data_IF_050595008172
#
_entry.id   IF_050595008172
#
_cell.length_a   1.000
_cell.length_b   1.000
_cell.length_c   1.000
_cell.angle_alpha   90.00
_cell.angle_beta   90.00
_cell.angle_gamma   90.00
#
_symmetry.space_group_name_H-M   'P 1'
#
loop_
_entity.id
_entity.type
_entity.pdbx_description
1 polymer ?
#
# COMPACT_ATOMS: atom_id res chain seq x y z
N UNK A 1 -15.06 -15.81 -2.75
CA UNK A 1 -15.09 -15.10 -4.12
C UNK A 1 -16.09 -15.42 -4.81
N UNK A 2 -16.62 -14.05 -5.68
CA UNK A 2 -18.47 -14.34 -6.17
C UNK A 2 -19.56 -14.31 -5.18
N UNK A 3 -19.46 -13.72 -4.07
CA UNK A 3 -20.41 -14.12 -2.83
C UNK A 3 -20.36 -12.75 -2.82
N UNK A 4 -21.47 -11.51 -3.19
CA UNK A 4 -21.45 -9.98 -3.08
C UNK A 4 -22.19 -10.02 -1.65
N UNK A 5 -23.49 -11.06 -1.22
CA UNK A 5 -24.31 -10.69 -0.30
C UNK A 5 -23.53 -10.85 0.83
N UNK A 6 -22.69 -11.98 0.85
CA UNK A 6 -21.81 -12.17 2.33
C UNK A 6 -21.07 -11.08 2.13
N UNK A 7 -20.51 -10.55 1.29
CA UNK A 7 -19.39 -8.97 1.33
C UNK A 7 -20.28 -8.58 2.10
N UNK A 8 -21.23 -7.52 1.50
CA UNK A 8 -22.13 -6.90 1.94
C UNK A 8 -22.61 -7.11 3.45
N UNK A 9 -22.80 -7.97 3.89
CA UNK A 9 -23.33 -8.60 5.22
C UNK A 9 -22.19 -8.49 6.15
N UNK A 10 -20.67 -8.56 5.93
CA UNK A 10 -19.65 -8.58 6.43
C UNK A 10 -19.40 -6.73 6.70
N UNK A 11 -19.59 -6.05 5.34
CA UNK A 11 -19.10 -4.99 5.11
C UNK A 11 -19.94 -4.11 6.49
N UNK A 12 -21.48 -4.27 6.19
CA UNK A 12 -22.50 -4.00 7.61
C UNK A 12 -21.91 -3.68 9.43
N UNK A 13 -21.53 -5.41 9.32
CA UNK A 13 -21.11 -5.90 10.87
C UNK A 13 -19.89 -5.13 10.87
N UNK A 14 -19.01 -5.04 9.88
CA UNK A 14 -17.21 -4.45 10.56
C UNK A 14 -17.73 -2.74 10.76
N UNK A 15 -18.25 -1.98 9.55
CA UNK A 15 -18.63 -0.58 9.61
C UNK A 15 -19.23 -0.32 10.97
N UNK A 16 -20.16 -0.99 11.28
CA UNK A 16 -21.09 -0.96 12.83
C UNK A 16 -19.62 -0.66 13.82
N UNK A 17 -19.12 -1.56 14.33
CA UNK A 17 -17.18 -1.69 15.02
C UNK A 17 -16.77 -0.40 14.52
N UNK A 18 -16.10 -0.32 14.02
CA UNK A 18 -15.33 0.38 13.53
C UNK A 18 -15.86 2.32 13.62
N UNK A 19 -16.86 2.34 13.39
CA UNK A 19 -17.65 3.76 13.61
C UNK A 19 -17.91 3.90 15.15
N UNK A 20 -18.11 2.74 16.30
CA UNK A 20 -18.01 2.85 17.44
C UNK A 20 -16.98 3.93 17.89
N UNK A 21 -15.49 3.89 17.13
CA UNK A 21 -14.20 3.92 17.09
C UNK A 21 -14.14 5.36 17.05
N UNK A 22 -14.83 5.77 15.09
CA UNK A 22 -15.10 7.23 14.97
C UNK A 22 -15.70 7.94 15.22
N UNK A 23 -16.53 7.63 16.03
CA UNK A 23 -17.42 8.67 17.35
C UNK A 23 -16.87 8.89 18.45
N UNK A 24 -15.57 8.53 18.73
CA UNK A 24 -14.90 8.85 19.62
C UNK A 24 -13.72 9.49 19.43
N UNK A 25 -13.94 10.24 18.07
CA UNK A 25 -12.87 11.05 17.49
C UNK A 25 -11.87 10.24 16.97
N UNK A 26 -11.53 8.75 16.81
CA UNK A 26 -10.70 7.99 15.67
C UNK A 26 -10.76 8.16 13.92
N UNK A 27 -9.72 8.22 13.78
CA UNK A 27 -9.61 7.83 12.52
C UNK A 27 -9.06 6.12 11.50
N UNK A 28 -10.24 6.15 10.94
CA UNK A 28 -9.89 4.38 10.42
C UNK A 28 -8.69 4.65 9.59
N UNK A 29 -6.96 3.95 10.24
CA UNK A 29 -6.23 3.97 8.81
C UNK A 29 -5.61 2.46 8.44
N UNK A 30 -5.33 2.26 7.22
CA UNK A 30 -5.17 0.91 6.42
C UNK A 30 -3.95 1.13 6.32
N UNK A 31 -2.90 0.09 6.17
CA UNK A 31 -1.81 -0.45 6.29
C UNK A 31 -1.63 -1.30 5.04
N UNK A 32 -2.94 -1.48 4.26
CA UNK A 32 -2.58 -2.17 3.12
C UNK A 32 -3.98 -1.33 1.87
N UNK A 33 -2.98 -0.82 0.46
CA UNK A 33 -3.72 -0.37 -0.26
C UNK A 33 -5.17 -0.75 -0.89
N UNK A 34 -5.18 -2.70 -0.73
CA UNK A 34 -6.64 -2.78 -1.26
C UNK A 34 -7.19 -2.70 -0.39
N UNK A 35 -7.26 -3.01 1.26
CA UNK A 35 -8.02 -2.39 2.22
C UNK A 35 -8.52 -1.28 2.03
N UNK A 36 -7.61 -0.07 2.00
CA UNK A 36 -7.86 1.20 1.91
C UNK A 36 -9.16 1.30 0.86
N UNK A 37 -8.45 0.59 -1.08
CA UNK A 37 -9.61 0.44 -1.48
C UNK A 37 -11.09 0.20 -1.49
N UNK A 38 -11.22 -0.86 -0.54
CA UNK A 38 -11.73 -1.79 -0.64
C UNK A 38 -13.41 -0.69 0.65
N UNK A 39 -12.55 0.01 1.76
CA UNK A 39 -13.08 0.72 2.76
C UNK A 39 -13.71 2.16 2.27
N UNK A 40 -12.90 2.73 1.23
CA UNK A 40 -13.57 4.20 0.54
C UNK A 40 -13.65 3.90 -0.57
N UNK A 41 -14.29 3.02 -1.13
CA UNK A 41 -14.78 2.41 -2.58
C UNK A 41 -15.36 1.49 -2.86
N UNK A 42 -14.98 0.68 -2.53
CA UNK A 42 -15.63 -0.57 -3.06
C UNK A 42 -17.27 -0.68 -2.64
N UNK A 43 -17.08 -0.60 -0.77
CA UNK A 43 -18.35 -0.88 -0.19
C UNK A 43 -19.29 0.16 0.14
N UNK A 44 -18.61 0.97 -0.68
CA UNK A 44 -19.85 2.43 -0.86
C UNK A 44 -20.40 1.86 -2.27
N UNK A 45 -19.52 1.53 -3.23
CA UNK A 45 -20.33 0.84 -4.18
C UNK A 45 -21.49 -0.63 -4.24
N UNK A 46 -21.13 -1.19 -3.37
CA UNK A 46 -22.01 -2.31 -3.46
C UNK A 46 -23.28 -1.77 -2.24
N UNK A 47 -22.96 -1.01 -1.46
CA UNK A 47 -24.04 -0.49 -0.34
C UNK A 47 -24.34 0.92 -0.83
N UNK A 48 -24.41 1.20 -1.66
CA UNK A 48 -25.06 2.78 -1.95
C UNK A 48 -26.36 3.86 -1.28
N UNK A 49 -26.85 3.17 -0.49
CA UNK A 49 -27.70 3.59 0.52
C UNK A 49 -27.05 3.96 2.08
N UNK A 50 -26.32 2.73 2.70
CA UNK A 50 -26.01 2.61 3.16
C UNK A 50 -25.14 3.87 4.05
N UNK A 51 -26.04 4.56 5.14
CA UNK A 51 -25.07 5.74 5.42
C UNK A 51 -23.64 5.12 6.77
N UNK A 52 -23.60 4.32 7.35
CA UNK A 52 -22.84 3.79 8.10
C UNK A 52 -21.66 3.29 7.14
N UNK A 53 -21.65 2.69 6.15
CA UNK A 53 -20.81 2.75 5.31
C UNK A 53 -20.14 4.10 4.48
N UNK A 54 -20.82 4.63 4.14
CA UNK A 54 -20.64 6.35 3.77
C UNK A 54 -20.15 6.95 4.79
N UNK A 55 -20.11 7.26 6.37
CA UNK A 55 -19.53 7.29 7.34
C UNK A 55 -18.43 6.98 7.02
N UNK A 56 -18.07 5.72 7.45
CA UNK A 56 -16.79 4.81 7.62
C UNK A 56 -15.84 5.45 6.57
N UNK A 57 -16.16 5.03 5.43
CA UNK A 57 -15.64 5.64 4.02
C UNK A 57 -14.73 7.09 4.06
N UNK A 58 -15.48 7.93 4.67
CA UNK A 58 -15.05 9.38 4.73
C UNK A 58 -14.12 9.28 5.67
N UNK A 59 -13.95 8.31 6.97
CA UNK A 59 -13.05 8.86 8.09
C UNK A 59 -11.88 7.26 7.92
N UNK A 60 -11.96 6.79 6.64
CA UNK A 60 -10.74 5.84 6.32
C UNK A 60 -9.85 6.50 5.62
N UNK A 61 -8.65 6.14 6.03
CA UNK A 61 -7.52 6.75 5.50
C UNK A 61 -6.43 6.05 5.34
N UNK A 62 -5.48 5.58 3.82
CA UNK A 62 -3.98 4.97 4.03
C UNK A 62 -3.70 5.73 4.65
N UNK A 63 -2.49 4.89 5.12
CA UNK A 63 -1.38 5.06 6.21
C UNK A 63 -0.23 6.19 5.53
N UNK A 64 0.02 5.56 4.03
CA UNK A 64 0.93 6.94 3.70
C UNK A 64 0.38 8.22 3.24
N UNK A 65 -1.17 8.37 2.90
CA UNK A 65 -2.12 9.26 3.00
C UNK A 65 -1.62 9.60 4.00
N UNK A 66 -2.32 9.54 5.53
CA UNK A 66 -2.31 10.09 6.97
C UNK A 66 -1.10 10.48 7.69
N UNK A 67 0.16 10.13 7.05
CA UNK A 67 1.25 10.22 7.73
C UNK A 67 1.65 11.90 6.37
N UNK A 68 1.29 11.34 5.59
CA UNK A 68 1.64 13.15 4.76
C UNK A 68 0.78 14.13 4.88
N UNK A 69 -0.93 14.04 5.71
CA UNK A 69 -1.66 14.78 5.97
C UNK A 69 -1.01 15.59 7.37
N UNK A 70 -0.93 14.51 8.00
CA UNK A 70 -0.35 15.15 9.46
C UNK A 70 0.96 15.62 9.95
N UNK A 71 1.72 15.24 8.81
CA UNK A 71 3.26 16.42 8.18
C UNK A 71 2.56 17.63 7.57
N UNK A 72 1.73 17.66 7.38
CA UNK A 72 1.17 18.84 6.67
C UNK A 72 0.64 19.97 7.83
N UNK A 73 0.10 19.44 8.87
CA UNK A 73 -0.92 20.17 9.43
C UNK A 73 0.00 20.57 10.92
N UNK A 74 0.81 19.38 11.27
CA UNK A 74 1.01 19.60 12.26
C UNK A 74 3.07 19.39 12.31
N UNK A 75 3.88 18.96 11.45
CA UNK A 75 4.54 18.67 11.43
C UNK A 75 4.75 16.81 11.58
N UNK A 76 6.61 16.71 12.13
CA UNK A 76 6.85 15.20 12.11
C UNK A 76 7.73 15.46 13.36
N UNK A 77 7.35 14.29 14.19
CA UNK A 77 8.24 14.36 14.94
C UNK A 77 9.93 14.38 15.04
N UNK A 78 10.68 15.35 15.95
CA UNK A 78 11.98 15.41 15.44
C UNK A 78 12.60 14.58 15.74
N UNK A 79 13.65 14.20 14.64
CA UNK A 79 14.75 13.12 14.76
C UNK A 79 14.46 12.59 13.55
N UNK A 80 13.68 12.25 12.06
CA UNK A 80 14.01 11.83 11.21
C UNK A 80 15.05 12.27 10.68
N UNK A 81 16.42 11.37 10.29
CA UNK A 81 17.46 11.48 9.96
C UNK A 81 17.49 10.73 8.01
N UNK A 82 18.21 10.52 7.56
CA UNK A 82 19.07 10.24 6.21
C UNK A 82 19.08 8.54 6.27
N UNK A 83 18.55 8.38 5.26
CA UNK A 83 18.82 6.48 4.77
C UNK A 83 19.46 6.66 3.40
N UNK A 84 20.81 5.93 3.42
CA UNK A 84 21.58 5.62 2.22
C UNK A 84 21.40 4.82 1.11
N UNK A 85 21.64 5.03 -0.15
CA UNK A 85 21.50 4.12 -1.04
C UNK A 85 19.67 3.66 -2.10
N UNK A 86 19.36 4.91 -1.61
CA UNK A 86 17.74 5.12 -2.28
C UNK A 86 16.45 3.99 -1.82
N UNK A 87 15.65 4.59 -2.80
CA UNK A 87 14.40 3.40 -2.74
C UNK A 87 14.31 3.20 -4.03
N UNK A 88 13.24 2.12 -4.18
CA UNK A 88 12.61 2.30 -5.85
C UNK A 88 11.35 1.17 -5.55
N UNK A 89 9.97 2.46 -5.41
CA UNK A 89 8.80 2.41 -4.78
C UNK A 89 8.04 1.57 -5.74
N UNK A 90 7.45 0.68 -5.64
CA UNK A 90 6.14 -0.26 -6.44
C UNK A 90 5.09 0.58 -5.97
N UNK A 91 4.38 1.61 -6.78
CA UNK A 91 3.14 1.86 -6.77
C UNK A 91 1.69 1.17 -6.82
N UNK A 92 1.17 0.30 -6.19
CA UNK A 92 0.30 -1.30 -6.23
C UNK A 92 -0.90 -0.29 -6.89
N UNK A 93 -1.25 -1.29 -7.49
CA UNK A 93 -2.43 -1.14 -8.50
C UNK A 93 -3.86 -0.24 -7.99
N UNK A 94 -3.94 -1.08 -6.07
CA UNK A 94 -5.25 -1.11 -5.22
C UNK A 94 -4.93 0.98 -5.01
N UNK A 95 -3.60 1.32 -4.47
CA UNK A 95 -3.14 2.08 -4.29
C UNK A 95 -3.74 3.30 -5.26
N UNK A 96 -3.57 3.25 -6.41
CA UNK A 96 -3.18 3.94 -7.83
C UNK A 96 -4.97 4.32 -7.88
N UNK A 97 -5.79 2.74 -7.75
CA UNK A 97 -7.57 2.95 -7.82
C UNK A 97 -7.44 3.87 -6.66
N UNK A 98 -6.91 4.35 -5.74
CA UNK A 98 -7.59 5.53 -4.49
C UNK A 98 -7.83 6.20 -5.12
N UNK A 99 -6.81 6.84 -6.18
CA UNK A 99 -6.92 8.59 -6.41
C UNK A 99 -6.40 9.61 -5.36
N UNK A 100 -5.95 8.93 -5.08
CA UNK A 100 -4.70 9.91 -3.84
C UNK A 100 -3.66 10.38 -4.13
N UNK A 101 -3.69 10.16 -5.56
CA UNK A 101 -2.24 9.98 -6.26
C UNK A 101 -0.49 9.02 -5.54
N UNK A 102 0.74 9.61 -5.52
CA UNK A 102 1.09 8.48 -4.87
C UNK A 102 1.77 9.15 -3.41
N UNK A 103 1.06 8.80 -3.11
CA UNK A 103 1.34 9.28 -0.78
C UNK A 103 2.17 8.30 -0.48
N UNK A 104 3.03 7.72 -1.11
CA UNK A 104 4.05 6.53 -0.62
C UNK A 104 5.78 7.54 -0.99
N UNK A 105 5.29 7.97 -2.20
CA UNK A 105 6.04 8.64 -2.69
C UNK A 105 6.43 10.00 -1.85
N UNK A 106 5.37 10.56 -1.44
CA UNK A 106 5.59 11.75 -1.04
C UNK A 106 5.68 11.95 0.59
N UNK A 107 5.01 10.67 1.27
CA UNK A 107 5.50 10.19 2.41
C UNK A 107 7.00 10.21 2.73
N UNK A 108 7.86 9.54 1.87
CA UNK A 108 9.10 9.13 1.65
C UNK A 108 9.94 10.57 1.01
N UNK A 109 9.65 11.27 0.95
CA UNK A 109 10.20 12.58 0.54
C UNK A 109 10.29 13.57 1.83
N UNK A 110 9.73 13.07 3.16
CA UNK A 110 10.14 13.57 4.16
C UNK A 110 11.36 13.19 4.49
N UNK A 111 12.03 12.37 4.42
CA UNK A 111 13.23 11.28 4.59
C UNK A 111 14.07 12.24 4.18
N UNK A 112 15.18 13.02 4.79
CA UNK A 112 15.96 13.90 3.87
C UNK A 112 16.78 13.46 3.18
N UNK A 113 17.22 14.15 1.63
CA UNK A 113 18.35 13.82 1.04
C UNK A 113 18.19 12.21 -0.30
N UNK A 114 17.03 11.61 0.46
CA UNK A 114 16.59 10.05 -0.18
C UNK A 114 16.00 10.76 -1.40
N UNK A 115 16.95 9.60 -2.48
CA UNK A 115 16.47 9.13 -3.61
C UNK A 115 15.26 8.16 -3.86
N UNK A 116 14.36 8.49 -4.65
CA UNK A 116 13.41 7.63 -5.07
C UNK A 116 13.08 7.81 -6.27
N UNK A 117 12.88 6.18 -6.63
CA UNK A 117 12.56 6.31 -7.84
C UNK A 117 10.69 5.11 -8.04
N UNK A 118 9.94 5.64 -8.79
CA UNK A 118 8.59 4.92 -8.39
C UNK A 118 8.77 3.96 -10.09
N UNK A 119 8.19 3.01 -9.70
CA UNK A 119 7.33 2.07 -10.71
C UNK A 119 5.87 1.67 -10.30
N UNK A 120 5.01 2.43 -11.60
CA UNK A 120 3.77 1.99 -12.03
C UNK A 120 3.25 0.82 -12.92
N UNK A 121 4.05 -0.34 -12.84
CA UNK A 121 3.64 -1.20 -13.44
C UNK A 121 3.59 -2.34 -12.61
N UNK A 122 2.12 -3.28 -13.18
CA UNK A 122 1.56 -4.58 -12.65
C UNK A 122 2.19 -5.67 -11.96
N UNK A 123 2.51 -6.00 -10.93
CA UNK A 123 3.05 -7.13 -10.03
C UNK A 123 2.59 -8.42 -10.67
N UNK A 124 1.81 -8.53 -11.03
CA UNK A 124 1.32 -9.69 -11.53
C UNK A 124 -0.08 -10.38 -10.72
N UNK A 125 0.84 -9.87 -9.30
CA UNK A 125 -0.07 -10.69 -8.17
C UNK A 125 -1.18 -11.08 -8.57
N UNK A 126 -2.31 -9.83 -8.54
CA UNK A 126 -3.59 -9.92 -8.21
C UNK A 126 -4.27 -10.85 -7.20
N UNK A 127 -3.78 -10.51 -6.09
CA UNK A 127 -4.65 -11.00 -4.59
C UNK A 127 -4.54 -12.75 -5.15
N UNK A 128 -5.16 -13.56 -4.92
CA UNK A 128 -5.17 -15.34 -4.42
C UNK A 128 -4.53 -15.66 -6.25
N UNK A 129 -4.82 -14.89 -7.56
CA UNK A 129 -4.44 -15.36 -8.65
C UNK A 129 -3.00 -15.57 -8.31
N UNK A 130 -2.28 -14.78 -8.23
CA UNK A 130 -0.75 -14.43 -8.37
C UNK A 130 -0.33 -16.05 -7.38
N UNK A 131 -0.91 -16.65 -6.64
CA UNK A 131 -0.46 -18.34 -5.53
C UNK A 131 -1.14 -19.19 -6.09
N UNK A 132 -1.81 -19.60 -7.08
CA UNK A 132 -2.61 -20.71 -7.22
C UNK A 132 -1.87 -21.22 -8.49
N UNK A 133 -1.95 -22.42 -8.05
CA UNK A 133 -1.00 -23.48 -9.14
C UNK A 133 -1.46 -23.47 -10.67
N UNK A 134 -2.40 -22.79 -11.02
CA UNK A 134 -2.93 -22.59 -12.76
C UNK A 134 -2.45 -21.35 -12.80
N UNK A 135 -2.39 -19.96 -12.01
CA UNK A 135 -2.19 -18.88 -12.66
C UNK A 135 -0.83 -18.43 -12.18
N UNK A 136 -0.02 -18.70 -11.50
CA UNK A 136 1.11 -18.71 -10.85
C UNK A 136 1.74 -18.15 -12.45
N UNK A 137 2.27 -18.93 -13.23
CA UNK A 137 3.19 -18.84 -14.50
C UNK A 137 2.81 -17.22 -14.91
N UNK A 138 1.55 -17.68 -15.15
CA UNK A 138 0.84 -16.19 -15.61
C UNK A 138 1.32 -14.62 -15.35
N UNK A 139 1.09 -14.66 -13.45
CA UNK A 139 1.46 -13.78 -12.55
C UNK A 139 2.53 -13.45 -12.89
N UNK A 140 4.06 -15.06 -12.94
CA UNK A 140 5.42 -14.33 -12.93
C UNK A 140 6.13 -13.85 -14.22
N UNK A 141 4.91 -13.95 -15.42
CA UNK A 141 5.21 -13.03 -16.36
C UNK A 141 5.21 -11.75 -16.82
N UNK A 142 3.69 -11.36 -15.70
CA UNK A 142 3.24 -9.96 -15.93
C UNK A 142 3.84 -9.70 -14.74
N UNK A 143 4.70 -9.47 -13.77
CA UNK A 143 5.42 -8.88 -12.46
C UNK A 143 6.84 -9.53 -13.32
N UNK A 144 7.44 -9.91 -14.00
CA UNK A 144 8.72 -9.73 -14.66
C UNK A 144 9.03 -8.44 -15.63
N UNK A 145 8.01 -7.39 -15.92
CA UNK A 145 7.73 -6.24 -16.45
C UNK A 145 8.46 -5.57 -15.14
N UNK A 146 7.96 -5.42 -14.33
CA UNK A 146 8.05 -4.32 -12.73
C UNK A 146 9.38 -4.76 -12.05
N UNK A 147 9.22 -5.80 -11.96
CA UNK A 147 10.77 -6.81 -11.71
C UNK A 147 12.49 -5.97 -12.22
N UNK A 148 12.26 -5.99 -13.85
CA UNK A 148 12.89 -5.59 -14.66
C UNK A 148 13.36 -4.26 -14.66
N UNK A 149 12.59 -3.39 -14.49
CA UNK A 149 12.72 -1.65 -13.90
C UNK A 149 13.18 -1.54 -12.88
N UNK A 150 12.39 -2.23 -11.58
CA UNK A 150 13.02 -2.33 -10.01
C UNK A 150 14.19 -2.75 -10.36
N UNK A 151 14.94 -3.60 -10.88
CA UNK A 151 16.36 -4.17 -11.29
C UNK A 151 17.38 -3.15 -11.68
N UNK A 152 17.26 -2.25 -12.74
CA UNK A 152 17.31 -1.54 -13.30
C UNK A 152 17.63 -0.15 -12.43
N UNK A 153 16.62 0.22 -11.83
CA UNK A 153 16.92 1.00 -11.02
C UNK A 153 18.07 1.41 -9.80
N UNK A 154 18.45 0.21 -9.40
CA UNK A 154 19.76 -0.78 -8.38
C UNK A 154 19.82 0.73 -7.20
N UNK A 155 18.63 1.16 -6.38
CA UNK A 155 18.55 1.33 -5.06
C UNK A 155 18.96 0.52 -4.08
N UNK A 156 18.96 0.60 -2.96
CA UNK A 156 19.38 0.05 -1.89
C UNK A 156 18.28 -0.90 -1.40
N UNK A 157 16.85 0.28 -1.49
CA UNK A 157 15.89 -0.45 -0.82
C UNK A 157 14.75 -0.45 -1.97
N UNK A 158 13.33 -1.65 -1.73
CA UNK A 158 12.36 -1.59 -2.69
C UNK A 158 11.34 -1.66 -1.53
N UNK A 159 10.22 -0.91 -1.96
CA UNK A 159 8.72 -0.52 -1.04
C UNK A 159 7.92 -1.33 -2.11
N UNK A 160 6.76 -1.61 -1.22
CA UNK A 160 5.36 -1.43 -2.20
C UNK A 160 4.25 -0.83 -0.61
N UNK A 161 3.30 -0.57 -1.42
CA UNK A 161 2.18 0.38 -0.14
C UNK A 161 1.19 -1.36 -0.47
N UNK A 162 1.44 -2.31 -1.27
CA UNK A 162 0.68 -3.72 -1.21
C UNK A 162 2.23 -5.14 -0.59
N UNK A 163 2.24 -5.17 0.74
CA UNK A 163 3.11 -6.29 0.74
C UNK A 163 3.03 -7.58 -0.09
N UNK A 164 1.99 -8.10 -0.47
CA UNK A 164 2.33 -9.35 -1.19
C UNK A 164 2.52 -9.10 -3.23
N UNK A 165 2.20 -7.42 -3.44
CA UNK A 165 2.38 -7.66 -4.90
C UNK A 165 4.22 -7.39 -4.20
N UNK A 166 4.96 -6.41 -3.02
CA UNK A 166 6.36 -6.32 -3.06
C UNK A 166 7.20 -7.66 -2.94
N UNK A 167 6.75 -8.85 -2.41
CA UNK A 167 6.97 -10.10 -1.98
C UNK A 167 7.13 -10.81 -3.38
N UNK A 168 6.32 -10.86 -4.41
CA UNK A 168 5.43 -11.22 -5.43
C UNK A 168 7.21 -10.69 -6.24
N UNK A 169 7.09 -9.68 -6.26
CA UNK A 169 8.38 -8.90 -7.66
C UNK A 169 9.34 -9.63 -6.84
N UNK A 170 9.91 -9.72 -5.54
CA UNK A 170 11.29 -9.93 -4.75
C UNK A 170 11.64 -11.26 -4.87
N UNK A 171 10.43 -11.96 -5.19
CA UNK A 171 10.68 -13.49 -5.56
C UNK A 171 11.22 -13.86 -7.37
N UNK A 172 10.72 -12.75 -7.84
CA UNK A 172 10.97 -12.42 -9.47
C UNK A 172 12.65 -12.02 -9.57
N UNK A 173 13.16 -11.47 -8.58
CA UNK A 173 14.42 -10.91 -8.43
C UNK A 173 15.11 -11.54 -7.83
N UNK A 174 14.86 -12.59 -7.45
CA UNK A 174 16.36 -13.60 -6.45
C UNK A 174 16.55 -14.45 -7.68
N UNK A 175 15.96 -14.44 -8.86
CA UNK A 175 16.64 -14.99 -9.80
C UNK A 175 17.76 -14.70 -10.87
N UNK A 176 18.04 -13.46 -9.88
CA UNK A 176 19.08 -11.97 -10.67
C UNK A 176 19.90 -11.94 -9.53
N UNK A 177 20.40 -12.71 -8.80
CA UNK A 177 21.36 -12.11 -7.54
C UNK A 177 21.44 -10.97 -7.02
N UNK A 178 20.50 -9.91 -6.95
CA UNK A 178 20.18 -8.89 -6.05
C UNK A 178 20.06 -8.48 -4.83
N UNK A 179 20.09 -8.25 -4.24
CA UNK A 179 20.12 -8.09 -2.67
C UNK A 179 19.04 -8.75 -1.95
N UNK A 180 19.66 -9.57 -0.98
CA UNK A 180 18.66 -10.31 0.13
C UNK A 180 17.78 -9.67 0.73
N UNK A 181 17.14 -8.38 0.66
CA UNK A 181 16.61 -7.31 2.02
C UNK A 181 15.35 -7.26 1.15
N UNK A 182 14.34 -8.02 2.03
CA UNK A 182 12.59 -7.96 1.60
C UNK A 182 12.17 -6.96 1.12
N UNK A 183 10.92 -6.47 0.52
CA UNK A 183 10.46 -5.74 0.37
C UNK A 183 9.64 -5.29 1.12
N UNK A 184 9.76 -4.21 1.48
CA UNK A 184 9.55 -3.17 2.98
C UNK A 184 7.81 -2.29 2.27
N UNK A 185 7.54 -2.23 3.32
CA UNK A 185 6.12 -1.36 3.46
C UNK A 185 7.00 0.21 3.41
N UNK A 186 6.28 1.45 2.98
CA UNK A 186 7.03 2.73 2.87
C UNK A 186 7.28 2.90 4.40
N UNK A 187 6.48 2.72 5.11
CA UNK A 187 6.08 3.30 6.39
C UNK A 187 7.35 2.91 7.53
N UNK A 188 7.84 1.57 6.43
CA UNK A 188 9.01 1.03 7.81
C UNK A 188 10.34 1.82 7.48
N UNK A 189 10.27 2.58 5.91
CA UNK A 189 11.41 3.08 5.50
C UNK A 189 11.62 4.49 6.76
N UNK A 190 10.63 5.18 7.14
CA UNK A 190 9.79 6.14 7.81
C UNK A 190 10.55 5.36 9.10
N UNK A 191 10.06 4.39 9.58
CA UNK A 191 10.44 4.05 10.81
C UNK A 191 12.33 3.79 10.84
N UNK A 192 12.74 3.20 10.02
CA UNK A 192 14.38 3.45 9.63
C UNK A 192 14.87 4.49 10.60
N UNK A 193 13.97 5.93 9.23
CA UNK A 193 14.92 7.21 9.09
C UNK A 193 14.87 8.01 10.89
N UNK A 194 14.03 6.95 11.74
CA UNK A 194 13.86 7.80 13.19
C UNK A 194 14.75 6.47 14.13
N UNK A 195 15.07 5.46 12.99
CA UNK A 195 16.20 4.65 13.70
C UNK A 195 15.15 3.87 14.99
N UNK A 196 13.76 3.50 14.50
CA UNK A 196 13.09 2.49 15.69
C UNK A 196 12.46 1.48 14.93
#
# INVERSE_FOLDING_TARGET
QAEPQKVCDQAIKVSKELLKWVEKGYEVITLTASCGLMLKFEWPLLLPDNEDIKQLSKKTKDIDEYIVDISKKEGLAKGIGEIDGGVTVHHACHARAQNMGNKARDMLKLIPNIKIDVVEKCAGHGGTFGVMKGSHDVANKVGKGASKIIIKKNNKYMASDCPLAGKHLKQLEQDTNISNDEALHPIELIAKAYKI
#
